data_IF_128647418118
#
_entry.id   IF_128647418118
#
_cell.length_a   1.000
_cell.length_b   1.000
_cell.length_c   1.000
_cell.angle_alpha   90.00
_cell.angle_beta   90.00
_cell.angle_gamma   90.00
#
_symmetry.space_group_name_H-M   'P 1'
#
loop_
_entity.id
_entity.type
_entity.pdbx_description
1 polymer ?
#
# COMPACT_ATOMS: atom_id res chain seq x y z
N UNK A 1 -49.33 -35.39 72.93
CA UNK A 1 -49.34 -33.94 72.18
C UNK A 1 -47.88 -33.98 71.86
N UNK A 2 -47.01 -34.88 71.71
CA UNK A 2 -45.51 -34.50 71.81
C UNK A 2 -45.03 -35.32 70.23
N UNK A 3 -46.25 -36.18 69.65
CA UNK A 3 -45.75 -36.97 68.31
C UNK A 3 -45.79 -35.68 67.33
N UNK A 4 -46.52 -35.15 67.56
CA UNK A 4 -47.50 -34.39 66.22
C UNK A 4 -45.81 -33.21 65.75
N UNK A 5 -44.99 -33.05 66.87
CA UNK A 5 -44.02 -32.01 66.47
C UNK A 5 -43.32 -32.73 65.59
N UNK A 6 -42.92 -33.66 65.82
CA UNK A 6 -41.50 -34.46 66.07
C UNK A 6 -41.69 -34.66 63.92
N UNK A 7 -42.75 -35.26 63.01
CA UNK A 7 -43.19 -35.01 62.37
C UNK A 7 -43.52 -33.66 61.10
N UNK A 8 -43.59 -32.62 61.51
CA UNK A 8 -43.29 -31.12 61.21
C UNK A 8 -42.00 -30.57 61.32
N UNK A 9 -41.02 -31.48 62.40
CA UNK A 9 -39.76 -31.05 62.25
C UNK A 9 -38.95 -31.95 60.54
N UNK A 10 -39.47 -33.07 60.76
CA UNK A 10 -38.75 -33.83 59.73
C UNK A 10 -39.40 -33.27 58.05
N UNK A 11 -40.40 -32.80 57.89
CA UNK A 11 -40.65 -32.48 56.53
C UNK A 11 -40.13 -30.90 56.33
N UNK A 12 -39.83 -30.24 57.61
CA UNK A 12 -39.10 -28.49 57.71
C UNK A 12 -37.67 -28.91 57.53
N UNK A 13 -36.95 -30.04 57.87
CA UNK A 13 -35.68 -30.43 57.67
C UNK A 13 -35.32 -31.00 56.01
N UNK A 14 -36.58 -32.01 55.51
CA UNK A 14 -36.39 -32.30 54.20
C UNK A 14 -36.61 -30.98 53.40
N UNK A 15 -37.44 -29.74 53.63
CA UNK A 15 -37.18 -28.78 52.39
C UNK A 15 -36.58 -27.83 52.66
N UNK A 16 -35.96 -28.15 54.10
CA UNK A 16 -34.81 -27.27 54.19
C UNK A 16 -33.18 -27.78 53.59
N UNK A 17 -33.30 -28.73 53.34
CA UNK A 17 -31.77 -29.88 52.37
C UNK A 17 -32.55 -29.71 50.88
N UNK A 18 -33.09 -29.65 50.41
CA UNK A 18 -33.04 -29.20 49.26
C UNK A 18 -32.78 -27.72 48.10
N UNK A 19 -33.67 -26.91 49.83
CA UNK A 19 -33.59 -25.01 49.25
C UNK A 19 -32.05 -25.01 49.23
N UNK A 20 -30.95 -26.12 50.10
CA UNK A 20 -29.41 -25.95 50.67
C UNK A 20 -28.84 -26.09 48.97
N UNK A 21 -29.06 -27.20 48.68
CA UNK A 21 -28.68 -27.88 47.94
C UNK A 21 -29.08 -27.44 46.36
N UNK A 22 -30.25 -26.31 45.90
CA UNK A 22 -30.60 -25.97 44.72
C UNK A 22 -29.48 -24.33 45.22
N UNK A 23 -29.21 -24.34 46.27
CA UNK A 23 -28.63 -22.93 46.21
C UNK A 23 -27.28 -22.56 45.98
N UNK A 24 -26.17 -23.98 46.47
CA UNK A 24 -24.98 -24.75 45.97
C UNK A 24 -25.04 -24.34 44.96
N UNK A 25 -25.93 -25.06 43.87
CA UNK A 25 -25.75 -25.84 42.19
C UNK A 25 -26.01 -24.17 41.48
N UNK A 26 -27.03 -23.13 42.43
CA UNK A 26 -27.20 -22.25 41.62
C UNK A 26 -25.88 -21.14 41.67
N UNK A 27 -25.39 -21.20 43.28
CA UNK A 27 -23.70 -20.38 43.37
C UNK A 27 -22.79 -20.98 42.04
N UNK A 28 -22.36 -22.61 41.93
CA UNK A 28 -21.74 -23.07 40.91
C UNK A 28 -21.80 -22.93 39.51
N UNK A 29 -23.03 -22.64 39.07
CA UNK A 29 -23.74 -22.18 37.93
C UNK A 29 -23.19 -20.60 37.80
N UNK A 30 -23.64 -19.58 38.91
CA UNK A 30 -23.29 -18.44 38.55
C UNK A 30 -21.69 -17.86 38.64
N UNK A 31 -20.92 -18.76 39.13
CA UNK A 31 -19.70 -18.97 39.34
C UNK A 31 -18.87 -19.30 37.90
N UNK A 32 -19.15 -20.21 37.43
CA UNK A 32 -19.52 -20.43 36.22
C UNK A 32 -19.56 -19.39 34.90
N UNK A 33 -20.42 -19.33 34.81
CA UNK A 33 -20.56 -18.00 34.03
C UNK A 33 -20.46 -16.74 34.70
N UNK A 34 -19.87 -15.92 35.76
CA UNK A 34 -18.97 -14.64 35.47
C UNK A 34 -17.31 -15.19 35.07
N UNK A 35 -16.86 -16.39 35.56
CA UNK A 35 -15.51 -16.72 35.04
C UNK A 35 -15.68 -16.43 33.63
N UNK A 36 -16.45 -17.18 32.92
CA UNK A 36 -16.64 -17.52 31.35
C UNK A 36 -16.73 -15.80 30.38
N UNK A 37 -17.64 -15.18 31.35
CA UNK A 37 -17.71 -13.93 30.99
C UNK A 37 -16.73 -12.89 30.82
N UNK A 38 -15.88 -13.11 32.14
CA UNK A 38 -14.48 -12.28 32.03
C UNK A 38 -13.65 -12.95 31.28
N UNK A 39 -13.31 -14.00 30.90
CA UNK A 39 -12.50 -14.51 30.42
C UNK A 39 -12.60 -14.25 28.74
N UNK A 40 -13.84 -14.33 28.77
CA UNK A 40 -14.46 -14.21 27.07
C UNK A 40 -14.06 -12.39 27.22
N UNK A 41 -14.71 -11.79 27.84
CA UNK A 41 -14.23 -10.19 27.89
C UNK A 41 -13.40 -9.56 27.47
N UNK A 42 -12.17 -10.50 28.54
CA UNK A 42 -10.41 -10.53 28.51
C UNK A 42 -9.88 -11.06 26.17
N UNK A 43 -10.73 -11.97 26.00
CA UNK A 43 -10.24 -12.49 25.24
C UNK A 43 -10.54 -11.69 23.90
N UNK A 44 -11.65 -11.26 23.73
CA UNK A 44 -12.52 -10.32 22.77
C UNK A 44 -11.77 -8.87 22.97
N UNK A 45 -11.39 -8.22 23.87
CA UNK A 45 -10.24 -7.30 24.02
C UNK A 45 -9.29 -7.42 23.71
N UNK A 46 -8.38 -8.31 23.77
CA UNK A 46 -6.92 -9.09 23.34
C UNK A 46 -7.31 -9.00 22.13
N UNK A 47 -8.10 -9.72 21.41
CA UNK A 47 -8.00 -10.14 20.19
C UNK A 47 -8.14 -8.81 19.37
N UNK A 48 -8.79 -8.16 19.92
CA UNK A 48 -9.53 -6.66 18.82
C UNK A 48 -8.52 -6.06 18.95
N UNK A 49 -7.92 -5.56 19.97
CA UNK A 49 -6.70 -5.04 19.99
C UNK A 49 -5.71 -5.27 18.86
N UNK A 50 -5.29 -6.54 18.89
CA UNK A 50 -4.29 -6.99 18.03
C UNK A 50 -4.96 -6.99 16.33
N UNK A 51 -5.95 -7.08 15.90
CA UNK A 51 -6.88 -7.06 15.05
C UNK A 51 -6.80 -5.92 14.29
N UNK A 52 -6.88 -4.49 14.99
CA UNK A 52 -6.61 -3.27 15.04
C UNK A 52 -5.20 -2.87 15.00
N UNK A 53 -4.02 -3.41 15.50
CA UNK A 53 -2.52 -2.96 15.05
C UNK A 53 -2.51 -3.60 13.63
N UNK A 54 -3.36 -5.10 13.50
CA UNK A 54 -2.84 -5.63 11.52
C UNK A 54 -3.20 -4.72 10.94
N UNK A 55 -4.62 -4.44 11.32
CA UNK A 55 -5.19 -2.99 9.93
C UNK A 55 -4.68 -1.57 10.00
N UNK A 56 -4.32 -1.29 11.17
CA UNK A 56 -3.42 0.07 11.00
C UNK A 56 -1.88 -0.34 9.79
N UNK A 57 -1.37 -1.16 10.10
CA UNK A 57 -0.18 -1.74 9.36
C UNK A 57 -0.43 -2.09 7.84
N UNK A 58 -1.62 -2.50 7.71
CA UNK A 58 -1.82 -2.84 6.34
C UNK A 58 -2.37 -1.46 5.57
N UNK A 59 -3.10 -0.46 6.70
CA UNK A 59 -3.13 0.78 6.19
C UNK A 59 -2.40 1.87 6.12
N UNK A 60 -1.42 1.51 7.03
CA UNK A 60 0.24 2.50 6.62
C UNK A 60 0.51 1.78 4.87
N UNK A 61 0.93 0.77 4.98
CA UNK A 61 1.37 0.02 3.95
C UNK A 61 0.84 0.21 2.37
N UNK A 62 -0.37 0.33 2.65
CA UNK A 62 -1.64 0.98 1.58
C UNK A 62 -1.20 2.59 0.82
N UNK A 63 -1.07 3.25 2.14
CA UNK A 63 -0.82 5.12 2.36
C UNK A 63 0.64 5.03 1.54
N UNK A 64 2.05 4.13 1.88
CA UNK A 64 3.10 4.48 1.22
C UNK A 64 2.95 3.63 -0.56
N UNK A 65 2.52 2.81 0.06
CA UNK A 65 2.17 2.70 -1.93
C UNK A 65 1.50 3.30 -3.05
N UNK A 66 0.21 3.93 -2.00
CA UNK A 66 -0.20 5.06 -2.73
C UNK A 66 0.59 6.15 -3.15
N UNK A 67 1.34 7.01 -2.30
CA UNK A 67 2.79 7.59 -2.25
C UNK A 67 3.84 7.32 -3.24
N UNK A 68 3.95 6.26 -3.33
CA UNK A 68 4.95 5.25 -4.36
C UNK A 68 4.47 5.87 -5.93
N UNK A 69 2.93 5.45 -6.09
CA UNK A 69 1.97 5.86 -6.85
C UNK A 69 2.07 7.44 -7.69
N UNK A 70 2.12 7.79 -6.52
CA UNK A 70 2.13 9.66 -6.95
C UNK A 70 3.17 10.27 -7.32
N UNK A 71 4.33 9.71 -6.63
CA UNK A 71 5.58 9.83 -6.93
C UNK A 71 6.20 9.74 -8.05
N UNK A 72 5.73 8.30 -8.97
CA UNK A 72 5.78 8.25 -9.82
C UNK A 72 5.42 9.01 -10.80
N UNK A 73 3.46 8.91 -10.46
CA UNK A 73 3.27 10.04 -11.52
C UNK A 73 3.61 11.48 -11.58
N UNK A 74 3.60 11.65 -10.81
CA UNK A 74 4.52 13.48 -11.21
C UNK A 74 5.56 13.39 -12.02
N UNK A 75 6.98 12.35 -11.78
CA UNK A 75 7.80 12.12 -12.54
C UNK A 75 7.20 11.85 -14.37
N UNK A 76 6.10 11.30 -14.58
CA UNK A 76 5.53 10.66 -15.42
C UNK A 76 5.43 11.93 -16.20
N UNK A 77 4.56 12.85 -15.56
CA UNK A 77 4.05 14.03 -16.49
C UNK A 77 4.89 14.97 -17.01
N UNK A 78 5.93 15.55 -16.28
CA UNK A 78 7.21 16.12 -16.43
C UNK A 78 7.63 15.16 -17.31
N UNK A 79 7.84 13.72 -17.55
CA UNK A 79 8.09 13.32 -19.01
C UNK A 79 7.76 13.32 -20.03
N UNK A 80 6.32 13.14 -19.71
CA UNK A 80 5.99 13.82 -20.94
C UNK A 80 5.85 14.74 -21.74
N UNK A 81 5.90 15.90 -20.31
CA UNK A 81 6.03 17.51 -21.33
C UNK A 81 7.60 17.19 -21.98
N UNK A 82 7.77 16.77 -21.65
CA UNK A 82 9.44 16.91 -21.81
C UNK A 82 9.55 15.99 -23.46
N UNK A 83 8.91 14.88 -23.39
CA UNK A 83 8.81 13.97 -25.05
C UNK A 83 7.90 14.46 -25.75
N UNK A 84 7.05 15.79 -25.43
CA UNK A 84 6.30 16.47 -26.02
C UNK A 84 7.13 17.17 -27.21
N UNK A 85 8.26 18.36 -26.21
CA UNK A 85 9.22 18.73 -26.71
C UNK A 85 10.04 17.90 -27.98
N UNK A 86 10.74 17.29 -27.29
CA UNK A 86 11.78 16.13 -27.96
C UNK A 86 10.91 15.79 -29.68
N UNK A 87 9.95 15.00 -29.57
CA UNK A 87 9.07 14.74 -30.90
C UNK A 87 9.09 16.34 -31.90
N UNK A 88 8.79 17.43 -31.04
CA UNK A 88 8.21 18.72 -32.05
C UNK A 88 9.87 18.78 -32.60
N UNK A 89 11.14 18.83 -31.77
CA UNK A 89 12.41 19.01 -32.16
C UNK A 89 12.86 17.74 -33.25
N UNK A 90 12.72 16.10 -32.83
CA UNK A 90 12.84 15.45 -34.02
C UNK A 90 12.19 15.53 -35.31
N UNK A 91 11.20 16.39 -35.95
CA UNK A 91 10.33 16.98 -36.63
C UNK A 91 10.76 17.97 -37.33
N UNK A 92 11.40 19.07 -36.67
CA UNK A 92 11.88 20.25 -36.77
C UNK A 92 13.71 20.60 -37.21
N UNK A 93 14.52 19.82 -36.50
CA UNK A 93 15.53 19.28 -36.70
C UNK A 93 16.20 21.42 -36.69
N UNK A 94 16.92 21.27 -37.61
CA UNK A 94 17.73 22.72 -37.45
C UNK A 94 17.07 23.64 -37.75
N UNK A 95 15.37 23.83 -37.91
CA UNK A 95 14.61 25.29 -38.19
C UNK A 95 14.01 25.56 -36.42
N UNK A 96 14.49 24.53 -36.12
CA UNK A 96 13.42 25.00 -34.14
C UNK A 96 14.23 26.08 -34.04
N UNK A 97 13.49 27.17 -33.60
CA UNK A 97 13.50 27.83 -32.87
C UNK A 97 14.18 28.44 -31.28
N UNK A 98 15.42 29.00 -31.51
CA UNK A 98 15.89 29.46 -30.25
C UNK A 98 15.49 29.66 -28.60
N UNK A 99 14.23 29.71 -28.91
CA UNK A 99 13.24 29.98 -27.63
C UNK A 99 12.85 28.69 -27.20
N UNK A 100 12.54 27.85 -28.03
CA UNK A 100 12.05 26.16 -27.97
C UNK A 100 13.17 25.48 -27.11
N UNK A 101 14.38 25.81 -27.65
CA UNK A 101 15.36 25.12 -27.25
C UNK A 101 15.79 25.20 -25.82
N UNK A 102 15.53 26.65 -25.74
CA UNK A 102 15.48 27.22 -24.50
C UNK A 102 14.54 26.43 -23.15
N UNK A 103 13.36 26.78 -23.67
CA UNK A 103 11.91 25.58 -23.01
C UNK A 103 12.81 24.11 -22.99
N UNK A 104 13.20 23.23 -23.73
CA UNK A 104 13.82 22.08 -23.88
C UNK A 104 14.54 22.12 -22.73
N UNK A 105 15.87 23.03 -22.71
CA UNK A 105 16.69 22.91 -21.50
C UNK A 105 16.14 23.16 -20.05
N UNK A 106 15.22 24.14 -19.92
CA UNK A 106 14.36 23.84 -19.03
C UNK A 106 14.05 22.61 -18.41
N UNK A 107 13.25 22.27 -19.48
CA UNK A 107 12.26 21.17 -18.87
C UNK A 107 13.28 19.74 -18.84
N UNK A 108 14.29 19.65 -19.10
CA UNK A 108 15.03 18.51 -19.21
C UNK A 108 15.88 18.72 -17.33
N UNK A 109 16.16 20.12 -17.01
CA UNK A 109 16.62 20.49 -15.73
C UNK A 109 15.29 20.04 -14.64
N UNK A 110 14.17 20.05 -14.97
CA UNK A 110 12.99 19.95 -14.53
C UNK A 110 12.27 18.71 -14.67
N UNK A 111 12.95 17.66 -15.19
CA UNK A 111 12.91 16.32 -15.31
C UNK A 111 13.93 15.38 -14.67
N UNK A 112 15.15 16.26 -14.68
CA UNK A 112 16.53 15.70 -13.40
C UNK A 112 16.20 15.84 -12.04
N UNK A 113 15.37 17.11 -12.27
CA UNK A 113 15.05 17.42 -10.48
C UNK A 113 14.01 16.61 -10.03
N UNK A 114 12.57 16.59 -11.12
CA UNK A 114 11.97 15.58 -10.64
C UNK A 114 12.64 13.53 -10.15
N UNK A 115 13.35 13.52 -10.99
CA UNK A 115 13.77 12.35 -10.26
C UNK A 115 14.21 11.79 -9.23
N UNK A 116 14.42 12.95 -8.48
CA UNK A 116 14.18 12.82 -6.59
C UNK A 116 13.23 11.86 -6.59
N UNK A 117 11.98 12.08 -6.74
CA UNK A 117 10.48 11.19 -6.25
C UNK A 117 10.81 10.22 -6.60
N UNK A 118 11.57 9.93 -8.00
CA UNK A 118 11.99 8.35 -7.95
C UNK A 118 12.13 7.57 -7.41
N UNK A 119 13.55 8.17 -7.02
CA UNK A 119 14.45 7.72 -5.92
C UNK A 119 13.78 7.72 -4.06
N UNK A 120 13.04 8.49 -4.19
CA UNK A 120 12.29 8.54 -2.86
C UNK A 120 11.10 7.44 -2.98
N UNK A 121 10.62 7.25 -3.90
CA UNK A 121 9.41 5.94 -4.34
C UNK A 121 9.99 4.41 -3.95
N UNK A 122 11.76 5.00 -4.96
CA UNK A 122 12.32 3.72 -5.25
C UNK A 122 12.85 2.94 -3.13
N UNK A 123 13.21 4.30 -2.80
CA UNK A 123 13.60 3.70 -1.29
C UNK A 123 12.74 3.53 -0.27
N UNK A 124 11.49 3.62 -0.47
CA UNK A 124 10.26 3.51 0.05
C UNK A 124 9.75 1.55 -0.28
N UNK A 125 9.56 1.75 -1.38
CA UNK A 125 9.83 0.20 -1.82
C UNK A 125 10.36 -0.96 -1.21
N UNK A 126 11.85 -0.02 -1.04
CA UNK A 126 12.97 -1.22 -0.37
C UNK A 126 12.31 -1.20 1.33
N UNK A 127 12.07 -0.39 2.04
CA UNK A 127 11.64 -0.19 3.07
C UNK A 127 10.58 -1.18 3.41
N UNK A 128 9.08 -1.19 2.98
CA UNK A 128 8.63 -2.09 2.12
C UNK A 128 9.04 -3.90 1.81
N UNK A 129 9.85 -3.91 1.68
CA UNK A 129 10.21 -5.04 0.93
C UNK A 129 10.21 -5.41 -0.76
N UNK A 130 9.24 -4.94 -1.22
CA UNK A 130 9.06 -4.81 -2.04
C UNK A 130 10.01 -5.13 -3.62
N UNK A 131 10.81 -5.88 -3.34
CA UNK A 131 12.43 -5.71 -4.37
C UNK A 131 11.70 -5.94 -5.72
N UNK A 132 10.90 -6.29 -6.20
CA UNK A 132 10.39 -6.64 -7.34
C UNK A 132 9.89 -5.39 -8.29
N UNK A 133 9.03 -4.74 -7.65
CA UNK A 133 8.80 -3.08 -7.98
C UNK A 133 9.71 -2.12 -7.69
N UNK A 134 10.63 -2.55 -6.89
CA UNK A 134 12.10 -0.63 -6.68
C UNK A 134 12.89 -1.78 -7.86
N UNK A 135 12.51 -3.24 -8.45
CA UNK A 135 13.88 -3.05 -9.91
C UNK A 135 13.24 -2.41 -10.65
N UNK A 136 11.74 -2.50 -11.00
CA UNK A 136 10.92 -2.48 -12.10
C UNK A 136 11.49 -0.58 -12.28
N UNK A 137 11.17 0.00 -10.98
CA UNK A 137 11.01 2.06 -11.31
C UNK A 137 12.41 2.01 -11.34
N UNK A 138 13.47 0.65 -10.76
CA UNK A 138 14.94 1.02 -11.50
C UNK A 138 15.08 1.47 -13.03
N UNK A 139 14.63 -0.12 -12.93
CA UNK A 139 14.80 0.00 -15.20
C UNK A 139 13.94 1.08 -15.71
N UNK A 140 12.98 1.37 -15.15
CA UNK A 140 12.01 2.36 -15.83
C UNK A 140 12.38 3.69 -15.32
N UNK A 141 13.63 4.16 -14.78
CA UNK A 141 14.28 5.29 -14.36
C UNK A 141 15.69 5.53 -15.33
N UNK A 142 16.13 4.20 -15.59
CA UNK A 142 17.57 3.91 -16.64
C UNK A 142 16.78 4.00 -18.34
N UNK A 143 15.92 4.26 -18.46
CA UNK A 143 15.46 4.05 -19.52
C UNK A 143 15.13 5.53 -19.81
N UNK A 144 14.51 6.44 -19.00
CA UNK A 144 14.35 8.06 -18.98
C UNK A 144 15.40 8.44 -19.19
N UNK A 145 16.82 8.07 -18.30
CA UNK A 145 17.90 8.48 -18.55
C UNK A 145 18.63 8.36 -19.63
N UNK A 146 18.77 7.28 -20.29
CA UNK A 146 18.62 6.93 -21.80
C UNK A 146 18.39 7.81 -22.95
N UNK A 147 17.27 7.89 -23.10
CA UNK A 147 16.33 8.80 -23.58
C UNK A 147 16.34 10.00 -23.91
N UNK A 148 16.72 10.68 -22.29
CA UNK A 148 17.55 11.87 -22.46
C UNK A 148 19.17 12.26 -22.85
N UNK A 149 19.87 10.97 -22.86
CA UNK A 149 21.18 11.15 -23.47
C UNK A 149 21.40 11.30 -25.34
N UNK A 150 20.04 10.68 -25.34
CA UNK A 150 19.94 10.38 -27.03
C UNK A 150 19.84 11.98 -27.59
N UNK A 151 18.71 12.74 -26.94
CA UNK A 151 18.46 14.13 -27.65
C UNK A 151 19.06 15.05 -26.28
N UNK A 152 20.62 15.38 -27.42
CA UNK A 152 21.60 16.63 -26.81
C UNK A 152 20.93 17.83 -27.26
N UNK A 153 20.65 18.75 -26.53
CA UNK A 153 20.10 19.83 -26.78
C UNK A 153 20.84 21.00 -28.04
N UNK A 154 22.39 20.91 -28.68
CA UNK A 154 22.91 20.88 -29.42
C UNK A 154 23.15 20.44 -30.17
N UNK A 155 22.43 18.96 -30.28
CA UNK A 155 22.77 18.05 -32.08
C UNK A 155 21.69 19.26 -33.13
N UNK A 156 21.81 18.73 -33.93
CA UNK A 156 21.48 19.75 -34.79
C UNK A 156 20.11 18.80 -35.86
N UNK A 157 20.46 17.74 -35.98
CA UNK A 157 19.33 16.60 -36.92
C UNK A 157 19.88 15.36 -35.94
N UNK A 158 18.69 14.37 -36.30
CA UNK A 158 18.62 13.02 -36.09
C UNK A 158 19.07 12.53 -36.91
N UNK A 159 19.65 11.25 -36.73
CA UNK A 159 19.91 10.12 -37.56
C UNK A 159 18.75 9.34 -38.12
N UNK A 160 18.15 9.04 -38.72
CA UNK A 160 17.31 7.65 -39.10
C UNK A 160 17.32 6.25 -38.29
N UNK A 161 18.27 6.05 -37.83
CA UNK A 161 18.78 5.12 -36.77
C UNK A 161 18.13 6.31 -35.41
N UNK A 162 18.26 6.95 -35.10
CA UNK A 162 18.17 8.17 -33.56
C UNK A 162 16.80 7.92 -33.42
N UNK A 163 16.20 7.82 -34.77
CA UNK A 163 14.88 8.45 -34.83
C UNK A 163 14.03 7.12 -34.36
N UNK A 164 14.36 6.07 -34.88
CA UNK A 164 14.02 4.69 -34.64
C UNK A 164 13.96 4.58 -32.75
N UNK A 165 15.23 4.36 -32.51
CA UNK A 165 15.87 4.56 -31.38
C UNK A 165 15.05 4.98 -29.91
N UNK A 166 14.46 6.91 -30.58
CA UNK A 166 13.60 7.44 -29.65
C UNK A 166 12.56 6.94 -29.62
N UNK A 167 11.60 6.42 -30.82
CA UNK A 167 10.25 5.50 -30.74
C UNK A 167 10.25 4.40 -30.05
N UNK A 168 11.71 3.55 -29.94
CA UNK A 168 11.39 2.28 -29.21
C UNK A 168 11.44 2.44 -27.82
N UNK A 169 12.48 3.69 -27.60
CA UNK A 169 12.61 4.17 -25.73
C UNK A 169 10.79 4.68 -25.67
N UNK A 170 11.01 5.08 -26.37
CA UNK A 170 9.30 5.78 -26.13
C UNK A 170 8.40 4.93 -25.66
N UNK A 171 8.39 3.63 -26.35
CA UNK A 171 7.27 2.45 -26.33
C UNK A 171 7.64 1.54 -24.84
N UNK A 172 9.43 1.62 -24.84
CA UNK A 172 9.11 0.90 -23.75
C UNK A 172 9.13 1.14 -22.61
N UNK A 173 9.32 2.52 -22.24
CA UNK A 173 8.98 3.53 -21.40
C UNK A 173 7.26 3.58 -20.68
N UNK A 174 6.65 3.46 -22.05
CA UNK A 174 5.12 3.47 -21.87
C UNK A 174 5.05 1.98 -21.30
N UNK A 175 5.38 0.78 -21.88
CA UNK A 175 5.22 -0.59 -21.47
C UNK A 175 5.55 -0.87 -20.08
N UNK A 176 7.11 -0.28 -19.24
CA UNK A 176 7.71 -0.17 -17.97
C UNK A 176 6.35 0.38 -16.96
N UNK A 177 5.71 1.67 -17.64
CA UNK A 177 5.00 2.14 -16.32
C UNK A 177 3.85 1.04 -16.36
N UNK A 178 3.40 0.66 -17.75
CA UNK A 178 2.49 -0.27 -17.30
C UNK A 178 2.63 -1.34 -16.29
N UNK A 179 3.56 -1.81 -17.18
CA UNK A 179 3.92 -3.32 -15.92
C UNK A 179 3.76 -2.77 -14.70
N UNK A 180 4.79 -1.94 -14.14
CA UNK A 180 5.01 -1.21 -13.22
C UNK A 180 3.47 -1.05 -12.04
N UNK A 181 2.76 -0.50 -12.85
CA UNK A 181 1.35 -0.39 -12.02
C UNK A 181 0.55 -1.58 -12.15
N UNK A 182 0.44 -2.35 -12.83
CA UNK A 182 0.17 -3.89 -12.81
C UNK A 182 0.45 -4.23 -11.86
N UNK A 183 1.57 -4.41 -11.83
CA UNK A 183 2.47 -4.92 -10.24
C UNK A 183 1.99 -4.33 -9.15
N UNK A 184 1.82 -3.18 -8.70
CA UNK A 184 1.56 -2.46 -7.64
C UNK A 184 -0.39 -2.43 -7.73
N UNK A 185 -1.13 -2.54 -8.55
CA UNK A 185 -2.47 -3.21 -8.40
C UNK A 185 -2.34 -4.01 -8.11
N UNK A 186 -1.59 -5.36 -8.45
CA UNK A 186 -1.98 -6.52 -7.71
C UNK A 186 -1.24 -6.76 -5.98
N UNK A 187 0.21 -5.83 -5.68
CA UNK A 187 -0.11 -5.73 -4.08
C UNK A 187 -0.95 -4.73 -3.86
N UNK A 188 -1.59 -3.73 -4.64
CA UNK A 188 -2.46 -3.56 -3.79
C UNK A 188 -3.80 -4.11 -2.72
N UNK A 189 -4.54 -4.77 -3.90
CA UNK A 189 -5.38 -6.00 -3.73
C UNK A 189 -5.16 -6.68 -2.98
N UNK A 190 -3.82 -7.80 -2.88
CA UNK A 190 -3.71 -8.55 -2.41
C UNK A 190 -3.69 -8.14 -0.66
N UNK A 191 -3.30 -6.64 -0.73
CA UNK A 191 -3.39 -5.99 0.82
C UNK A 191 -4.46 -5.92 1.25
N UNK A 192 -6.12 -6.09 0.35
CA UNK A 192 -7.41 -5.71 0.94
C UNK A 192 -7.60 -7.34 0.99
N UNK A 193 -6.87 -8.16 0.64
CA UNK A 193 -7.84 -9.80 0.84
C UNK A 193 -7.12 -10.43 2.47
N UNK A 194 -5.85 -9.96 3.19
CA UNK A 194 -5.52 -10.02 4.35
C UNK A 194 -6.08 -9.64 5.10
N UNK A 195 -6.80 -7.98 5.17
CA UNK A 195 -7.65 -7.49 6.26
C UNK A 195 -8.83 -7.96 6.34
#
# INVERSE_FOLDING_TARGET
>A
MICQYEEVDKYLAEGAMVTIEMLDTAIKVATGFLLGSVLLYLYLRRSGAVAQRNRDDLDRRRLLLQQVSDQVGKVHHVYQQYLSLVVEYSRMGVNWPEYRRKELRKKTEELVAVFQELNAAQATLLLLGEKKLERALRVYGARIVAMRRLVSAEKLEFSGDELNELDDNKKEIQGLREAFYDSLSDRFMTSRQAA
#
